data_IF_129396981918
#
_entry.id   IF_129396981918
#
_cell.length_a   1.000
_cell.length_b   1.000
_cell.length_c   1.000
_cell.angle_alpha   90.00
_cell.angle_beta   90.00
_cell.angle_gamma   90.00
#
_symmetry.space_group_name_H-M   'P 1'
#
loop_
_entity.id
_entity.type
_entity.pdbx_description
1 polymer ?
#
# COMPACT_ATOMS: atom_id res chain seq x y z
N UNK A 1 -28.36 -23.34 -1.69
CA UNK A 1 -27.65 -22.94 -0.81
C UNK A 1 -26.31 -23.33 -1.31
N UNK A 2 -25.91 -24.82 -1.14
CA UNK A 2 -24.78 -25.64 -1.89
C UNK A 2 -23.56 -24.64 -3.12
N UNK A 3 -24.33 -24.15 -3.83
CA UNK A 3 -23.85 -23.41 -5.40
C UNK A 3 -23.23 -22.15 -4.28
N UNK A 4 -24.08 -21.14 -3.52
CA UNK A 4 -23.23 -20.00 -3.04
C UNK A 4 -21.98 -20.37 -2.32
N UNK A 5 -22.28 -21.35 -1.48
CA UNK A 5 -20.71 -21.63 -0.69
C UNK A 5 -19.80 -22.30 -1.57
N UNK A 6 -19.91 -23.04 -2.61
CA UNK A 6 -19.03 -22.97 -3.58
C UNK A 6 -18.15 -21.74 -4.20
N UNK A 7 -19.12 -20.67 -4.44
CA UNK A 7 -18.85 -19.33 -5.09
C UNK A 7 -17.91 -19.11 -4.24
N UNK A 8 -18.41 -18.60 -2.88
CA UNK A 8 -17.67 -17.75 -2.13
C UNK A 8 -16.54 -18.60 -1.81
N UNK A 9 -16.13 -19.81 -1.30
CA UNK A 9 -14.80 -20.41 -1.44
C UNK A 9 -13.84 -20.05 -2.46
N UNK A 10 -14.71 -19.96 -3.66
CA UNK A 10 -13.79 -19.67 -4.94
C UNK A 10 -13.23 -18.33 -4.97
N UNK A 11 -14.06 -17.35 -4.56
CA UNK A 11 -14.02 -16.11 -4.48
C UNK A 11 -12.40 -15.41 -3.62
N UNK A 12 -12.38 -16.74 -2.34
CA UNK A 12 -11.56 -16.53 -1.14
C UNK A 12 -10.43 -17.13 -1.74
N UNK A 13 -10.54 -17.97 -2.56
CA UNK A 13 -9.35 -18.59 -3.15
C UNK A 13 -8.14 -18.25 -4.23
N UNK A 14 -9.28 -17.46 -4.94
CA UNK A 14 -8.43 -16.42 -6.24
C UNK A 14 -7.90 -15.08 -5.57
N UNK A 15 -8.94 -14.70 -4.59
CA UNK A 15 -8.12 -13.41 -3.61
C UNK A 15 -6.91 -13.94 -2.92
N UNK A 16 -6.25 -14.72 -2.36
CA UNK A 16 -5.99 -15.58 -1.88
C UNK A 16 -4.36 -15.55 -2.73
N UNK A 17 -4.55 -15.76 -4.13
CA UNK A 17 -3.73 -16.12 -5.05
C UNK A 17 -3.35 -14.88 -5.31
N UNK A 18 -4.25 -13.22 -5.40
CA UNK A 18 -3.93 -12.08 -6.00
C UNK A 18 -2.48 -11.85 -4.83
N UNK A 19 -1.29 -12.21 -5.77
CA UNK A 19 -0.18 -11.35 -5.32
C UNK A 19 -0.21 -9.95 -4.81
N UNK A 20 -0.52 -9.68 -3.79
CA UNK A 20 0.10 -8.09 -3.45
C UNK A 20 1.04 -7.04 -4.28
N UNK A 21 0.57 -6.88 -5.07
CA UNK A 21 2.06 -6.02 -5.21
C UNK A 21 2.35 -5.24 -4.01
N UNK A 22 3.33 -5.48 -3.18
CA UNK A 22 3.47 -4.37 -2.26
C UNK A 22 4.36 -2.96 -3.41
N UNK A 23 3.57 -1.89 -2.78
CA UNK A 23 4.00 -0.59 -3.72
C UNK A 23 5.36 -0.79 -3.33
N UNK A 24 6.16 -0.35 -4.29
CA UNK A 24 7.80 -0.60 -4.54
C UNK A 24 8.18 0.35 -3.73
N UNK A 25 9.00 0.71 -2.40
CA UNK A 25 9.41 2.45 -1.75
C UNK A 25 9.66 3.10 -2.89
N UNK A 26 9.86 2.56 -4.17
CA UNK A 26 9.95 4.10 -4.85
C UNK A 26 8.37 4.25 -5.22
N UNK A 27 7.54 4.04 -5.33
CA UNK A 27 5.95 4.10 -5.53
C UNK A 27 5.55 4.93 -4.43
N UNK A 28 5.98 5.07 -3.05
CA UNK A 28 5.23 5.18 -2.32
C UNK A 28 6.51 7.03 -2.47
N UNK A 29 7.87 7.12 -2.74
CA UNK A 29 8.57 8.39 -2.56
C UNK A 29 8.34 9.02 -3.75
N UNK A 30 7.30 8.63 -4.69
CA UNK A 30 7.13 9.27 -6.10
C UNK A 30 6.00 9.92 -6.01
N UNK A 31 5.21 8.77 -5.11
CA UNK A 31 3.83 9.82 -4.88
C UNK A 31 3.06 10.68 -4.13
N UNK A 32 4.59 10.40 -2.70
CA UNK A 32 5.09 11.62 -2.06
C UNK A 32 5.68 12.93 -2.26
N UNK A 33 6.87 12.66 -3.02
CA UNK A 33 7.58 13.61 -3.83
C UNK A 33 6.83 14.57 -4.73
N UNK A 34 6.15 13.96 -5.36
CA UNK A 34 4.97 14.20 -6.45
C UNK A 34 4.13 15.41 -5.69
N UNK A 35 3.21 15.24 -4.43
CA UNK A 35 2.81 16.17 -3.90
C UNK A 35 4.06 17.64 -3.10
N UNK A 36 5.07 17.41 -3.13
CA UNK A 36 6.14 18.76 -2.88
C UNK A 36 6.37 19.83 -3.99
N UNK A 37 5.22 19.98 -4.49
CA UNK A 37 4.97 21.10 -5.10
C UNK A 37 5.38 22.25 -4.03
N UNK A 38 6.29 23.10 -4.17
CA UNK A 38 6.48 24.01 -3.23
C UNK A 38 7.54 25.36 -3.98
N UNK A 39 7.24 26.60 -4.11
CA UNK A 39 8.14 27.73 -4.36
C UNK A 39 9.23 27.73 -3.63
N UNK A 40 9.55 27.73 -2.44
CA UNK A 40 10.48 27.82 -1.61
C UNK A 40 11.15 27.12 -1.19
N UNK A 41 12.36 26.51 -1.75
CA UNK A 41 13.47 25.36 -1.98
C UNK A 41 13.51 24.87 -0.72
N UNK A 42 13.75 25.63 0.28
CA UNK A 42 14.25 25.15 1.55
C UNK A 42 12.65 24.13 2.45
N UNK A 43 11.45 24.82 1.89
CA UNK A 43 10.21 24.16 2.00
C UNK A 43 10.54 22.73 1.29
N UNK A 44 10.75 22.66 0.14
CA UNK A 44 10.65 21.64 -0.63
C UNK A 44 11.52 20.49 -0.14
N UNK A 45 12.46 20.63 0.27
CA UNK A 45 13.85 20.14 0.36
C UNK A 45 13.77 19.70 1.75
N UNK A 46 12.71 19.73 3.19
CA UNK A 46 12.10 19.63 4.17
C UNK A 46 11.00 18.51 4.02
N UNK A 47 10.01 18.74 2.74
CA UNK A 47 8.81 17.75 2.38
C UNK A 47 9.90 16.71 1.90
N UNK A 48 10.63 16.20 0.87
CA UNK A 48 11.47 15.75 0.58
C UNK A 48 12.21 14.92 1.34
N UNK A 49 12.78 15.60 2.42
CA UNK A 49 13.52 14.27 3.43
C UNK A 49 12.21 14.18 4.57
N UNK A 50 10.68 14.54 4.64
CA UNK A 50 9.75 13.69 5.11
C UNK A 50 9.09 12.39 4.47
N UNK A 51 9.05 12.97 3.20
CA UNK A 51 8.83 11.59 2.09
C UNK A 51 10.10 10.48 2.32
N UNK A 52 11.28 10.44 2.33
CA UNK A 52 12.27 9.71 2.48
C UNK A 52 11.92 8.88 4.22
N UNK A 53 11.77 9.50 5.15
CA UNK A 53 10.91 9.12 6.49
C UNK A 53 9.88 8.56 6.46
N UNK A 54 8.95 8.81 5.66
CA UNK A 54 7.71 7.94 5.50
C UNK A 54 7.65 7.12 4.64
N UNK A 55 8.88 6.75 3.54
CA UNK A 55 8.95 5.77 3.04
C UNK A 55 9.85 4.88 3.11
N UNK A 56 10.81 5.44 4.38
CA UNK A 56 12.14 4.44 4.73
C UNK A 56 11.02 3.06 5.31
N UNK A 57 12.36 2.41 5.04
CA UNK A 57 12.29 0.68 5.45
C UNK A 57 11.65 0.24 7.23
N UNK A 58 11.51 1.28 7.90
CA UNK A 58 10.22 1.21 9.03
C UNK A 58 8.85 1.17 8.83
N UNK A 59 8.38 2.17 7.68
CA UNK A 59 7.07 2.35 7.33
C UNK A 59 6.01 1.66 6.30
N UNK A 60 6.59 0.50 6.05
CA UNK A 60 6.11 -0.35 5.05
C UNK A 60 4.75 -1.08 5.89
N UNK A 61 3.20 -0.74 6.01
CA UNK A 61 2.69 -1.57 6.34
C UNK A 61 3.07 -3.08 6.16
N UNK A 62 2.85 -3.96 7.12
CA UNK A 62 3.31 -5.60 6.55
C UNK A 62 2.08 -6.08 5.89
N UNK A 63 2.10 -6.55 4.12
CA UNK A 63 0.85 -6.49 3.29
C UNK A 63 0.53 -7.78 3.63
N UNK A 64 0.95 -9.17 4.93
CA UNK A 64 0.01 -10.29 5.23
C UNK A 64 -1.02 -9.31 6.58
N UNK A 65 -0.72 -8.40 6.84
CA UNK A 65 -2.38 -7.58 7.61
C UNK A 65 -3.56 -7.20 6.96
N UNK A 66 -2.75 -6.42 5.92
CA UNK A 66 -4.40 -5.36 4.43
C UNK A 66 -4.78 -6.68 3.99
N UNK A 67 -4.20 -8.08 4.14
CA UNK A 67 -5.27 -8.90 3.16
C UNK A 67 -6.32 -9.86 4.45
N UNK A 68 -5.49 -10.70 5.93
CA UNK A 68 -6.67 -10.47 6.97
C UNK A 68 -7.61 -9.05 7.18
N UNK A 69 -7.48 -7.92 7.30
CA UNK A 69 -7.64 -6.97 7.76
C UNK A 69 -9.41 -6.97 6.93
N UNK A 70 -9.29 -7.10 5.55
CA UNK A 70 -10.26 -7.17 4.23
C UNK A 70 -11.35 -8.09 4.28
N UNK A 71 -10.69 -9.53 5.01
CA UNK A 71 -11.31 -10.69 4.71
C UNK A 71 -12.08 -10.65 6.10
N UNK A 72 -11.60 -9.75 6.83
CA UNK A 72 -12.52 -9.67 8.27
C UNK A 72 -13.31 -8.36 8.50
N UNK A 73 -13.65 -7.65 7.32
CA UNK A 73 -14.10 -6.93 7.44
C UNK A 73 -15.67 -6.98 6.14
#
# INVERSE_FOLDING_TARGET
>A
MKKMVAAMMLFLLISTQMKSVEPDAADCLDGCSTACVQSDSRLQARCERKCSIRCGPGNQPNPKYLFFKLIML
#
